data_IF_763797317820
#
_entry.id   IF_763797317820
#
_cell.length_a   1.000
_cell.length_b   1.000
_cell.length_c   1.000
_cell.angle_alpha   90.00
_cell.angle_beta   90.00
_cell.angle_gamma   90.00
#
_symmetry.space_group_name_H-M   'P 1'
#
loop_
_entity.id
_entity.type
_entity.pdbx_description
1 polymer ?
#
# COMPACT_ATOMS: atom_id res chain seq x y z
N UNK A 1 -21.36 21.63 -39.32
CA UNK A 1 -21.14 19.80 -38.78
C UNK A 1 -21.84 20.27 -37.10
N UNK A 2 -23.01 19.75 -37.08
CA UNK A 2 -23.66 19.60 -35.15
C UNK A 2 -22.77 19.01 -34.66
N UNK A 3 -22.52 19.49 -33.32
CA UNK A 3 -22.02 18.73 -32.38
C UNK A 3 -22.87 17.58 -32.04
N UNK A 4 -22.61 16.35 -31.89
CA UNK A 4 -23.86 15.05 -31.20
C UNK A 4 -24.32 16.23 -29.80
N UNK A 5 -25.43 16.15 -29.58
CA UNK A 5 -26.12 15.95 -28.17
C UNK A 5 -25.39 15.57 -27.09
N UNK A 6 -24.92 15.93 -26.62
CA UNK A 6 -24.44 15.77 -24.99
C UNK A 6 -25.65 15.47 -24.16
N UNK A 7 -25.63 14.67 -23.84
CA UNK A 7 -26.60 13.92 -22.78
C UNK A 7 -26.36 14.77 -21.65
N UNK A 8 -27.81 15.40 -21.28
CA UNK A 8 -27.92 16.29 -20.31
C UNK A 8 -27.22 15.53 -19.05
N UNK A 9 -26.48 16.86 -18.14
CA UNK A 9 -25.80 16.03 -17.14
C UNK A 9 -26.81 15.93 -16.24
N UNK A 10 -26.82 14.91 -15.37
CA UNK A 10 -27.87 14.47 -14.15
C UNK A 10 -28.08 16.20 -13.33
N UNK A 11 -28.29 16.73 -12.39
CA UNK A 11 -28.41 17.77 -11.43
C UNK A 11 -27.40 17.53 -10.09
N UNK A 12 -27.90 16.37 -10.21
CA UNK A 12 -26.75 15.86 -8.66
C UNK A 12 -25.77 15.00 -9.17
N UNK A 13 -24.67 15.21 -8.69
CA UNK A 13 -23.41 14.25 -8.56
C UNK A 13 -23.46 12.99 -7.70
N UNK A 14 -23.63 11.86 -8.59
CA UNK A 14 -23.26 10.97 -7.72
C UNK A 14 -21.72 10.38 -7.65
N UNK A 15 -21.34 10.45 -6.44
CA UNK A 15 -20.10 9.73 -5.90
C UNK A 15 -19.78 8.42 -6.10
N UNK A 16 -20.76 7.68 -5.55
CA UNK A 16 -20.57 6.00 -5.86
C UNK A 16 -20.79 5.36 -6.63
N UNK A 17 -21.50 5.68 -7.98
CA UNK A 17 -21.43 5.00 -8.86
C UNK A 17 -20.50 5.37 -9.78
N UNK A 18 -19.92 7.16 -9.50
CA UNK A 18 -19.28 7.17 -10.81
C UNK A 18 -17.46 6.98 -9.89
N UNK A 19 -17.46 6.75 -9.08
CA UNK A 19 -16.05 6.29 -8.06
C UNK A 19 -16.02 4.67 -8.61
N UNK A 20 -16.75 3.97 -8.72
CA UNK A 20 -17.13 2.57 -8.82
C UNK A 20 -16.08 2.36 -10.61
N UNK A 21 -17.18 3.01 -11.07
CA UNK A 21 -16.75 2.93 -12.92
C UNK A 21 -15.30 3.20 -13.17
N UNK A 22 -14.74 4.39 -12.31
CA UNK A 22 -14.14 5.26 -13.47
C UNK A 22 -12.40 4.48 -12.60
N UNK A 23 -12.84 3.48 -11.56
CA UNK A 23 -11.89 2.50 -10.60
C UNK A 23 -11.72 1.52 -11.79
N UNK A 24 -12.58 1.17 -12.08
CA UNK A 24 -12.74 -0.15 -12.97
C UNK A 24 -12.13 0.29 -14.34
N UNK A 25 -12.63 1.47 -15.00
CA UNK A 25 -11.84 1.84 -16.39
C UNK A 25 -10.66 1.81 -15.97
N UNK A 26 -10.19 2.58 -15.43
CA UNK A 26 -8.35 2.82 -15.31
C UNK A 26 -8.27 1.24 -14.69
N UNK A 27 -8.00 0.27 -14.17
CA UNK A 27 -7.43 -0.81 -14.02
C UNK A 27 -7.61 -1.80 -15.38
N UNK A 28 -8.94 -1.96 -15.56
CA UNK A 28 -9.33 -2.57 -16.80
C UNK A 28 -8.28 -2.03 -18.71
N UNK A 29 -8.13 -0.86 -18.29
CA UNK A 29 -7.42 -0.27 -19.44
C UNK A 29 -5.84 0.01 -19.12
N UNK A 30 -4.97 -0.67 -17.52
CA UNK A 30 -3.84 -0.41 -16.94
C UNK A 30 -3.48 1.30 -17.16
N UNK A 31 -4.37 2.15 -17.06
CA UNK A 31 -4.24 3.04 -17.00
C UNK A 31 -2.71 3.79 -16.05
N UNK A 32 -2.59 3.15 -15.29
CA UNK A 32 -1.51 3.43 -14.03
C UNK A 32 -0.49 2.44 -14.14
N UNK A 33 -0.38 1.35 -15.01
CA UNK A 33 0.62 0.56 -15.48
C UNK A 33 1.96 0.98 -16.71
N UNK A 34 3.02 1.44 -15.78
CA UNK A 34 4.02 1.88 -16.83
C UNK A 34 4.77 0.77 -17.64
N UNK A 35 4.64 0.40 -19.05
CA UNK A 35 5.75 -0.17 -19.70
C UNK A 35 7.25 -0.06 -19.48
N UNK A 36 8.15 -0.30 -18.99
CA UNK A 36 9.44 0.12 -19.36
C UNK A 36 10.00 0.66 -20.77
N UNK A 37 9.37 -0.37 -21.39
CA UNK A 37 10.19 -0.22 -23.01
C UNK A 37 9.37 1.39 -24.18
N UNK A 38 8.28 1.79 -22.78
CA UNK A 38 7.40 2.85 -23.02
C UNK A 38 8.45 4.30 -23.61
N UNK A 39 8.17 5.53 -24.67
CA UNK A 39 8.73 6.63 -24.47
C UNK A 39 8.76 7.60 -23.33
N UNK A 40 9.56 7.83 -23.32
CA UNK A 40 9.39 9.62 -22.34
C UNK A 40 10.54 8.87 -20.64
N UNK A 41 10.65 10.09 -20.45
CA UNK A 41 11.72 10.21 -18.95
C UNK A 41 11.13 9.24 -18.08
N UNK A 42 11.81 8.67 -17.46
CA UNK A 42 11.51 7.87 -16.22
C UNK A 42 11.04 8.39 -14.67
N UNK A 43 10.08 8.68 -14.28
CA UNK A 43 9.92 8.59 -12.95
C UNK A 43 9.10 7.71 -11.68
N UNK A 44 9.96 7.51 -10.81
CA UNK A 44 9.42 6.99 -9.56
C UNK A 44 8.84 7.40 -8.59
N UNK A 45 8.08 6.96 -8.13
CA UNK A 45 7.28 6.78 -6.75
C UNK A 45 7.34 5.57 -6.27
N UNK A 46 7.92 5.45 -4.54
CA UNK A 46 7.54 4.46 -3.76
C UNK A 46 6.99 5.46 -2.63
N UNK A 47 5.28 5.07 -2.42
CA UNK A 47 4.42 5.68 -1.26
C UNK A 47 4.90 5.42 0.07
N UNK A 48 4.98 6.19 1.33
CA UNK A 48 5.16 5.28 2.31
C UNK A 48 3.78 4.85 2.56
N UNK A 49 3.96 3.47 2.76
CA UNK A 49 3.06 2.08 2.87
C UNK A 49 2.82 2.27 4.16
N UNK A 50 1.16 2.83 4.36
CA UNK A 50 0.42 2.80 5.46
C UNK A 50 0.49 1.75 6.65
N UNK A 51 0.67 1.42 7.60
CA UNK A 51 0.43 0.75 8.88
C UNK A 51 -1.02 -0.02 8.84
N UNK A 52 -0.77 -1.53 8.63
CA UNK A 52 -2.21 -2.68 8.84
C UNK A 52 -2.53 -2.41 10.18
N UNK A 53 -2.58 -1.07 10.79
CA UNK A 53 -3.56 -0.62 12.06
C UNK A 53 -4.86 -0.57 12.47
N UNK A 54 -5.49 -0.69 10.92
CA UNK A 54 -6.82 -0.31 11.28
C UNK A 54 -7.12 0.25 9.96
N UNK A 55 -8.13 1.43 10.04
CA UNK A 55 -8.25 2.39 9.00
C UNK A 55 -7.57 3.42 8.72
N UNK A 56 -7.62 4.43 7.58
CA UNK A 56 -6.55 5.49 6.99
C UNK A 56 -7.50 6.71 7.48
N UNK A 57 -7.01 7.46 7.89
CA UNK A 57 -7.51 8.77 8.63
C UNK A 57 -7.19 9.54 7.49
N UNK A 58 -7.86 11.16 7.95
CA UNK A 58 -7.65 12.53 6.89
C UNK A 58 -5.75 12.97 6.50
N UNK A 59 -5.32 12.38 7.94
CA UNK A 59 -3.72 12.69 7.54
C UNK A 59 -3.33 11.94 6.22
N UNK A 60 -3.38 10.38 6.04
CA UNK A 60 -3.40 9.51 4.76
C UNK A 60 -3.64 9.90 3.52
N UNK A 61 -4.97 10.57 3.78
CA UNK A 61 -6.13 11.15 2.36
C UNK A 61 -5.02 12.18 2.05
N UNK A 62 -4.61 13.21 2.86
CA UNK A 62 -3.86 14.23 2.71
C UNK A 62 -2.37 14.20 2.06
N UNK A 63 -1.56 13.23 2.66
CA UNK A 63 -0.37 13.04 1.94
C UNK A 63 -0.40 12.15 0.86
N UNK A 64 -1.66 10.95 0.41
CA UNK A 64 -1.83 10.54 -0.70
C UNK A 64 -2.36 11.48 -1.68
N UNK A 65 -3.48 12.70 -1.49
CA UNK A 65 -3.53 13.37 -2.41
C UNK A 65 -2.11 14.34 -2.90
N UNK A 66 -1.30 14.86 -1.90
CA UNK A 66 0.00 15.43 -2.48
C UNK A 66 0.87 14.54 -3.37
N UNK A 67 0.92 13.22 -2.85
CA UNK A 67 1.56 12.49 -3.96
C UNK A 67 1.16 12.39 -5.48
N UNK A 68 -0.40 11.76 -5.14
CA UNK A 68 -1.06 11.63 -6.30
C UNK A 68 -0.93 12.68 -7.80
N UNK A 69 -1.07 14.32 -6.60
CA UNK A 69 -0.85 15.42 -7.66
C UNK A 69 0.15 15.14 -8.86
N UNK A 70 1.27 15.27 -7.91
CA UNK A 70 2.71 15.15 -8.26
C UNK A 70 2.90 14.05 -9.65
N UNK A 71 2.39 12.82 -9.06
CA UNK A 71 2.32 11.88 -10.00
C UNK A 71 1.59 11.95 -11.65
N UNK A 72 0.21 12.30 -10.79
CA UNK A 72 -0.55 13.00 -12.14
C UNK A 72 0.24 13.95 -13.43
N UNK A 73 0.87 15.29 -12.49
CA UNK A 73 1.43 16.05 -13.02
C UNK A 73 2.24 15.13 -14.38
N UNK A 74 2.99 14.79 -13.34
CA UNK A 74 4.41 14.08 -14.30
C UNK A 74 3.54 13.28 -15.05
N UNK A 75 2.52 12.24 -15.82
CA UNK A 75 2.26 11.80 -16.48
C UNK A 75 1.39 12.69 -17.53
N UNK A 76 0.78 13.91 -17.23
CA UNK A 76 0.61 15.06 -17.92
C UNK A 76 1.61 15.73 -18.67
N UNK A 77 3.12 15.24 -17.65
CA UNK A 77 4.20 16.26 -18.89
C UNK A 77 4.54 15.42 -19.94
N UNK A 78 4.49 14.16 -19.97
CA UNK A 78 4.58 12.76 -20.55
C UNK A 78 5.93 12.14 -20.75
N UNK A 79 6.03 12.09 -19.04
CA UNK A 79 6.81 10.75 -18.23
C UNK A 79 6.37 9.27 -18.15
N UNK A 80 6.96 8.98 -17.83
CA UNK A 80 6.92 7.13 -17.97
C UNK A 80 6.71 7.02 -16.30
N UNK A 81 5.44 7.26 -15.98
CA UNK A 81 5.58 7.08 -14.36
C UNK A 81 5.19 5.88 -14.02
N UNK A 82 5.97 5.21 -12.94
CA UNK A 82 5.52 4.37 -11.59
C UNK A 82 5.73 5.41 -10.64
N UNK A 83 3.91 4.59 -9.97
CA UNK A 83 3.94 5.03 -9.06
C UNK A 83 3.40 3.78 -8.08
N UNK A 84 4.57 3.32 -6.96
CA UNK A 84 4.48 2.09 -6.32
C UNK A 84 3.61 1.96 -4.87
N UNK A 85 2.42 1.14 -4.80
CA UNK A 85 1.54 1.04 -3.97
C UNK A 85 2.28 -0.08 -2.71
N UNK A 86 2.07 0.30 -1.27
CA UNK A 86 2.36 -0.87 -0.76
C UNK A 86 1.41 -0.94 0.93
N UNK A 87 2.04 -2.08 1.62
CA UNK A 87 1.31 -1.64 3.26
C UNK A 87 2.53 -2.16 4.28
N UNK A 88 2.30 -1.81 4.77
CA UNK A 88 3.56 -1.92 6.20
C UNK A 88 3.02 -2.94 7.19
N UNK A 89 3.44 -4.16 7.41
CA UNK A 89 3.31 -4.80 8.56
C UNK A 89 3.08 -4.69 10.35
N UNK A 90 3.73 -3.89 10.04
CA UNK A 90 3.81 -2.96 11.82
C UNK A 90 3.93 -3.38 12.73
N UNK A 91 4.75 -4.20 13.09
CA UNK A 91 4.79 -5.14 13.93
C UNK A 91 4.51 -5.04 15.04
N UNK A 92 5.29 -4.34 16.25
CA UNK A 92 4.76 -4.09 17.33
C UNK A 92 3.04 -2.99 17.98
N UNK A 93 3.23 -2.42 16.56
CA UNK A 93 1.70 -1.89 16.71
C UNK A 93 0.43 -3.13 16.68
N UNK A 94 0.92 -3.64 15.44
CA UNK A 94 -0.34 -5.19 15.45
C UNK A 94 -0.14 -5.73 16.32
N UNK A 95 0.82 -6.25 17.08
CA UNK A 95 1.02 -7.34 18.31
C UNK A 95 0.06 -6.64 19.18
N UNK A 96 0.01 -5.24 20.19
CA UNK A 96 -0.38 -4.69 20.53
C UNK A 96 -1.90 -4.66 20.49
N UNK A 97 -2.44 -4.62 19.32
CA UNK A 97 -3.81 -4.93 18.85
C UNK A 97 -4.23 -5.89 19.27
N UNK A 98 -3.05 -6.96 18.81
CA UNK A 98 -3.65 -8.37 18.93
C UNK A 98 -4.15 -9.28 20.42
N UNK A 99 -3.07 -8.48 21.64
CA UNK A 99 -2.92 -8.78 22.58
C UNK A 99 -3.70 -7.82 23.55
N UNK A 100 -4.79 -6.77 22.62
CA UNK A 100 -5.79 -6.20 23.56
C UNK A 100 -7.00 -6.58 23.22
N UNK A 101 -6.83 -7.33 22.19
CA UNK A 101 -8.35 -8.48 21.76
C UNK A 101 -8.27 -9.79 22.28
N UNK A 102 -6.47 -10.35 23.01
CA UNK A 102 -6.90 -11.47 22.99
C UNK A 102 -7.10 -11.25 25.18
N UNK A 103 -7.02 -10.08 25.56
CA UNK A 103 -7.11 -9.88 26.89
C UNK A 103 -8.76 -9.70 27.23
N UNK A 104 -9.10 -9.06 25.78
CA UNK A 104 -10.71 -9.33 25.73
C UNK A 104 -11.36 -10.05 25.80
N UNK A 105 -10.90 -11.31 25.62
CA UNK A 105 -10.77 -12.94 25.40
C UNK A 105 -10.98 -13.58 26.65
N UNK A 106 -9.68 -12.66 27.83
CA UNK A 106 -9.68 -13.51 28.82
C UNK A 106 -8.12 -14.10 28.69
N UNK A 107 -7.39 -13.87 27.73
CA UNK A 107 -6.14 -14.68 27.21
C UNK A 107 -4.95 -13.79 27.01
N UNK A 108 -3.81 -14.72 27.03
CA UNK A 108 -2.45 -13.89 26.95
C UNK A 108 -2.19 -14.87 25.18
N UNK A 109 -1.12 -13.78 24.62
CA UNK A 109 -0.58 -14.45 23.61
C UNK A 109 0.13 -15.64 24.02
N UNK A 110 0.80 -15.94 25.25
CA UNK A 110 1.29 -17.13 25.93
C UNK A 110 0.46 -18.20 25.62
N UNK A 111 -0.85 -18.30 26.25
CA UNK A 111 -1.79 -18.93 26.72
C UNK A 111 -2.23 -19.62 24.94
N UNK A 112 -2.16 -18.74 23.90
CA UNK A 112 -2.57 -18.78 22.32
C UNK A 112 -1.35 -20.06 22.07
N UNK A 113 -0.13 -19.64 22.11
CA UNK A 113 1.28 -20.26 21.71
C UNK A 113 1.64 -19.27 20.43
N UNK A 114 2.66 -19.58 19.71
CA UNK A 114 3.49 -18.76 18.70
C UNK A 114 2.50 -19.25 17.50
N UNK A 115 2.07 -20.21 17.16
CA UNK A 115 1.73 -20.15 15.64
C UNK A 115 0.20 -19.94 15.59
N UNK A 116 -0.98 -20.32 16.85
CA UNK A 116 -1.96 -19.56 16.96
C UNK A 116 -2.02 -17.97 16.61
N UNK A 117 -0.65 -17.33 17.30
CA UNK A 117 -0.88 -16.05 17.21
C UNK A 117 -0.03 -15.43 16.10
N UNK A 118 0.54 -16.07 15.58
CA UNK A 118 1.11 -15.74 14.23
C UNK A 118 -0.19 -15.73 12.54
N UNK A 119 -1.05 -17.17 13.12
CA UNK A 119 -2.26 -17.27 12.30
C UNK A 119 -3.13 -16.12 12.47
N UNK A 120 -3.25 -15.89 13.94
CA UNK A 120 -4.25 -14.30 13.89
C UNK A 120 -3.82 -13.33 13.89
N UNK A 121 -2.47 -12.88 13.28
CA UNK A 121 -2.23 -11.57 12.77
C UNK A 121 -1.77 -11.64 11.48
N UNK A 122 -1.70 -12.98 10.70
CA UNK A 122 -2.32 -13.15 9.23
C UNK A 122 -3.64 -12.80 8.64
N UNK A 123 -4.61 -13.58 9.49
CA UNK A 123 -6.14 -13.06 9.74
C UNK A 123 -6.19 -11.31 9.56
N UNK A 124 -5.95 -10.72 10.42
CA UNK A 124 -5.93 -9.45 10.83
C UNK A 124 -4.89 -8.36 9.61
N UNK A 125 -3.90 -8.89 9.31
CA UNK A 125 -3.10 -8.30 7.88
C UNK A 125 -3.91 -8.47 7.01
N UNK A 126 -5.00 -9.36 6.68
CA UNK A 126 -5.66 -9.56 5.66
C UNK A 126 -7.03 -9.07 5.51
N UNK A 127 -7.39 -8.64 6.87
CA UNK A 127 -8.86 -7.80 6.89
C UNK A 127 -8.23 -6.50 6.54
N UNK A 128 -7.12 -6.08 7.82
CA UNK A 128 -6.98 -4.54 8.02
C UNK A 128 -5.95 -4.04 6.43
N UNK A 129 -5.55 -5.15 6.29
CA UNK A 129 -4.50 -4.53 5.12
C UNK A 129 -5.89 -4.18 3.75
N UNK A 130 -6.77 -5.41 3.54
CA UNK A 130 -7.63 -5.29 2.41
C UNK A 130 -8.82 -3.96 2.64
N UNK A 131 -8.84 -3.59 3.75
CA UNK A 131 -9.25 -2.41 3.84
C UNK A 131 -9.41 -1.30 3.72
N UNK A 132 -7.33 -0.82 3.84
CA UNK A 132 -6.88 0.31 3.51
C UNK A 132 -6.54 -0.05 1.95
N UNK A 133 -6.01 -0.94 1.35
CA UNK A 133 -6.20 -0.79 -0.17
C UNK A 133 -7.30 -0.07 -0.28
N UNK A 134 -8.67 -0.66 -0.04
CA UNK A 134 -10.17 -0.22 -0.55
C UNK A 134 -9.86 1.24 -0.58
N UNK A 135 -9.84 1.97 0.60
CA UNK A 135 -9.72 3.02 0.66
C UNK A 135 -8.92 3.46 0.12
N UNK A 136 -7.57 3.48 -0.18
CA UNK A 136 -6.77 4.21 -1.42
C UNK A 136 -7.60 4.15 -2.46
N UNK A 137 -8.27 3.30 -3.26
CA UNK A 137 -8.85 2.87 -4.49
C UNK A 137 -9.81 3.90 -4.01
N UNK A 138 -10.14 3.73 -3.30
CA UNK A 138 -11.75 5.02 -3.44
C UNK A 138 -11.39 6.53 -3.31
N UNK A 139 -10.37 6.87 -2.74
CA UNK A 139 -9.66 8.49 -3.36
C UNK A 139 -9.33 8.39 -4.27
N UNK A 140 -9.79 7.33 -5.85
CA UNK A 140 -8.73 7.06 -6.56
C UNK A 140 -7.27 7.72 -6.74
N UNK A 141 -6.66 6.78 -5.96
CA UNK A 141 -4.71 6.49 -6.26
C UNK A 141 -4.43 6.03 -7.24
N UNK A 142 -3.99 6.84 -8.11
CA UNK A 142 -3.05 7.06 -9.71
C UNK A 142 -1.86 5.98 -8.94
N UNK A 143 -1.79 4.70 -8.75
CA UNK A 143 -0.86 3.62 -8.58
C UNK A 143 -0.93 2.50 -9.12
N UNK A 144 -0.41 1.62 -9.61
CA UNK A 144 0.62 0.40 -10.41
C UNK A 144 -0.32 -0.39 -8.88
N UNK A 145 -1.49 -0.98 -8.97
CA UNK A 145 -1.95 -1.82 -7.88
C UNK A 145 -1.55 -3.19 -8.43
N UNK A 146 -1.19 -3.88 -9.84
CA UNK A 146 -0.48 -4.91 -9.84
C UNK A 146 0.79 -5.27 -9.64
N UNK A 147 1.66 -3.69 -8.83
CA UNK A 147 2.56 -4.29 -8.31
C UNK A 147 2.50 -3.68 -7.19
N UNK A 148 1.24 -3.96 -6.34
CA UNK A 148 1.53 -3.58 -4.86
C UNK A 148 2.49 -4.27 -4.44
N UNK A 149 2.95 -3.88 -2.94
CA UNK A 149 3.59 -4.62 -1.58
C UNK A 149 3.35 -4.69 -0.55
N UNK A 150 3.77 -5.77 0.28
CA UNK A 150 3.93 -6.00 1.66
C UNK A 150 5.06 -5.96 2.10
N UNK A 151 5.28 -4.85 3.25
CA UNK A 151 7.20 -5.28 3.83
C UNK A 151 7.23 -6.60 4.47
N UNK A 152 6.14 -7.39 4.55
CA UNK A 152 6.44 -8.96 5.06
C UNK A 152 6.07 -10.42 3.98
N UNK A 153 5.90 -9.73 2.69
CA UNK A 153 6.04 -10.28 2.03
C UNK A 153 7.33 -11.43 1.28
N UNK A 154 6.70 -12.76 1.05
CA UNK A 154 8.15 -13.48 0.14
C UNK A 154 9.40 -13.06 -0.74
N UNK A 155 9.20 -11.77 -1.41
CA UNK A 155 10.20 -10.90 -1.95
C UNK A 155 10.38 -10.16 -1.44
N UNK A 156 10.32 -9.50 -0.59
CA UNK A 156 11.05 -8.50 0.24
C UNK A 156 11.38 -9.18 1.46
N UNK A 157 10.98 -10.17 1.85
CA UNK A 157 11.31 -11.13 2.96
C UNK A 157 12.46 -11.90 2.48
N UNK A 158 12.67 -12.15 1.11
CA UNK A 158 14.16 -12.67 1.00
C UNK A 158 15.37 -11.38 1.02
N UNK A 159 14.71 -10.33 -0.02
CA UNK A 159 15.44 -9.23 -0.34
C UNK A 159 16.05 -8.58 1.32
N UNK A 160 15.66 -8.66 2.13
CA UNK A 160 16.16 -8.39 3.94
C UNK A 160 17.35 -9.31 3.80
N UNK A 161 16.84 -10.42 3.98
CA UNK A 161 17.67 -11.87 4.35
C UNK A 161 19.03 -11.63 3.33
N UNK A 162 18.97 -11.52 1.97
CA UNK A 162 20.15 -10.99 1.44
C UNK A 162 20.80 -9.83 1.64
N UNK A 163 20.39 -8.97 1.67
CA UNK A 163 20.83 -7.79 1.94
C UNK A 163 21.90 -7.50 3.37
N UNK A 164 21.32 -8.38 4.43
CA UNK A 164 21.83 -8.84 5.99
C UNK A 164 22.80 -9.74 5.77
N UNK A 165 22.73 -10.54 5.02
CA UNK A 165 24.03 -11.60 4.86
C UNK A 165 25.03 -10.92 3.85
N UNK A 166 25.14 -9.80 2.63
CA UNK A 166 25.77 -9.12 1.85
C UNK A 166 26.71 -8.30 3.14
N UNK A 167 26.11 -7.88 4.20
CA UNK A 167 26.41 -6.82 4.99
C UNK A 167 27.33 -7.18 5.96
N UNK A 168 26.67 -8.38 6.17
CA UNK A 168 27.55 -9.56 7.27
C UNK A 168 29.08 -9.97 6.53
N UNK A 169 29.06 -10.09 5.36
CA UNK A 169 29.98 -10.83 4.34
C UNK A 169 30.53 -9.40 3.69
N UNK A 170 30.47 -8.35 4.21
CA UNK A 170 31.03 -6.97 4.14
C UNK A 170 32.16 -6.56 5.31
N UNK A 171 31.66 -7.14 6.33
CA UNK A 171 32.14 -6.88 8.00
C UNK A 171 31.37 -5.77 8.26
N UNK A 172 30.33 -4.97 7.71
CA UNK A 172 29.52 -3.99 8.04
C UNK A 172 28.34 -4.22 9.53
N UNK A 173 28.55 -5.38 9.59
CA UNK A 173 27.80 -6.02 10.75
C UNK A 173 28.53 -7.02 11.41
N UNK A 174 28.34 -7.20 12.54
CA UNK A 174 28.84 -8.42 13.42
C UNK A 174 28.08 -8.56 14.60
N UNK A 175 28.10 -10.01 15.47
CA UNK A 175 27.23 -10.18 16.77
C UNK A 175 27.81 -9.59 17.64
N UNK A 176 26.97 -8.85 18.77
CA UNK A 176 27.34 -8.60 19.74
C UNK A 176 26.62 -8.48 20.82
N UNK A 177 27.64 -9.18 22.43
CA UNK A 177 25.83 -9.01 23.25
C UNK A 177 25.49 -7.40 23.97
N UNK A 178 26.04 -6.63 23.53
CA UNK A 178 25.90 -4.99 23.68
C UNK A 178 25.96 -4.06 22.47
N UNK A 179 25.48 -2.65 22.78
CA UNK A 179 25.36 -1.90 21.40
C UNK A 179 26.63 -0.83 22.28
N UNK A 180 27.91 -0.81 20.88
CA UNK A 180 28.89 0.28 21.28
C UNK A 180 28.05 1.93 21.15
N UNK A 181 27.51 1.91 22.43
CA UNK A 181 27.12 3.38 23.18
C UNK A 181 27.84 4.16 23.68
#
# INVERSE_FOLDING_TARGET
MCLPFLPELPKTYDPVGTEVRWQQAWEDQGAFHPDPKAPGDPFSVVIPPPNVTGSLHMGHAFNTALIDTIVRYQRLAGKNVLCLPGTDHASIAVQTILEKQLKQEGKTRHDLGREAFLERAWQWKAESGGRIVDQLRRLGYSVDWGRQRFTLDEGLSEAVREAFVRLHEQGLIYPVSYTHL
#
